data_IF_835025115126
#
_entry.id   IF_835025115126
#
_cell.length_a   1.000
_cell.length_b   1.000
_cell.length_c   1.000
_cell.angle_alpha   90.00
_cell.angle_beta   90.00
_cell.angle_gamma   90.00
#
_symmetry.space_group_name_H-M   'P 1'
#
loop_
_entity.id
_entity.type
_entity.pdbx_description
1 polymer ?
#
# COMPACT_ATOMS: atom_id res chain seq x y z
N UNK A 1 3.79 7.74 29.25
CA UNK A 1 4.89 6.81 28.93
C UNK A 1 5.84 6.85 28.01
N UNK A 2 6.02 8.08 27.37
CA UNK A 2 6.78 7.59 25.70
C UNK A 2 8.04 7.91 25.32
N UNK A 3 8.45 5.82 25.23
CA UNK A 3 9.79 5.84 24.61
C UNK A 3 10.19 6.15 23.07
N UNK A 4 10.69 7.96 23.36
CA UNK A 4 11.27 7.87 22.25
C UNK A 4 12.54 7.21 22.32
N UNK A 5 12.91 5.75 21.39
CA UNK A 5 13.68 5.46 20.52
C UNK A 5 14.28 6.31 19.46
N UNK A 6 15.37 6.78 19.80
CA UNK A 6 16.76 7.94 19.19
C UNK A 6 16.54 7.12 17.83
N UNK A 7 16.06 7.54 16.86
CA UNK A 7 16.73 7.04 15.06
C UNK A 7 18.39 7.13 15.30
N UNK A 8 18.85 6.39 14.96
CA UNK A 8 20.49 6.64 14.70
C UNK A 8 20.58 7.87 13.81
N UNK A 9 21.40 8.72 13.82
CA UNK A 9 21.87 10.10 13.14
C UNK A 9 21.98 9.15 11.29
N UNK A 10 22.42 7.77 11.21
CA UNK A 10 22.60 7.23 10.25
C UNK A 10 21.67 6.92 9.21
N UNK A 11 20.42 6.64 9.85
CA UNK A 11 18.98 5.64 9.24
C UNK A 11 18.85 6.89 8.52
N UNK A 12 18.74 8.41 9.27
CA UNK A 12 17.90 9.22 9.21
C UNK A 12 18.83 10.55 7.32
N UNK A 13 19.95 9.85 7.72
CA UNK A 13 20.62 10.44 6.45
C UNK A 13 20.64 9.33 5.49
N UNK A 14 20.26 7.97 5.68
CA UNK A 14 20.21 7.20 4.69
C UNK A 14 18.68 7.39 3.72
N UNK A 15 17.68 7.70 4.30
CA UNK A 15 16.20 7.95 4.31
C UNK A 15 16.40 9.36 3.51
N UNK A 16 16.96 9.93 3.75
CA UNK A 16 17.19 11.76 3.09
C UNK A 16 18.05 11.45 2.02
N UNK A 17 18.73 10.67 1.67
CA UNK A 17 19.32 10.56 0.34
C UNK A 17 19.21 9.60 -0.68
N UNK A 18 18.14 8.60 -0.04
CA UNK A 18 16.81 8.09 -1.34
C UNK A 18 15.71 8.62 -1.70
N UNK A 19 15.15 9.57 -0.23
CA UNK A 19 14.17 10.25 -0.85
C UNK A 19 13.87 11.62 -1.16
N UNK A 20 15.41 12.34 -0.59
CA UNK A 20 15.69 13.88 -1.18
C UNK A 20 15.66 13.96 -2.70
N UNK A 21 16.31 13.09 -3.47
CA UNK A 21 16.63 13.23 -4.70
C UNK A 21 14.91 13.10 -5.17
N UNK A 22 14.03 12.51 -5.18
CA UNK A 22 12.71 12.25 -5.25
C UNK A 22 12.05 13.49 -5.09
N UNK A 23 12.17 14.00 -4.08
CA UNK A 23 11.34 14.69 -4.01
C UNK A 23 12.03 16.38 -4.04
N UNK A 24 12.98 16.59 -4.82
CA UNK A 24 13.95 18.16 -5.26
C UNK A 24 13.66 18.52 -7.12
N UNK A 25 12.48 17.95 -7.22
CA UNK A 25 11.53 18.89 -8.29
C UNK A 25 10.99 20.04 -7.68
N UNK A 26 11.38 21.48 -8.28
CA UNK A 26 10.86 22.73 -7.88
C UNK A 26 9.82 23.36 -7.78
N UNK A 27 8.78 22.19 -7.70
CA UNK A 27 7.43 21.83 -7.66
C UNK A 27 6.64 20.61 -5.93
N UNK A 28 6.52 21.30 -5.22
CA UNK A 28 6.56 20.61 -3.58
C UNK A 28 4.97 20.36 -3.91
N UNK A 29 4.82 19.11 -4.01
CA UNK A 29 3.29 18.74 -4.23
C UNK A 29 3.04 17.97 -2.93
N UNK A 30 3.74 17.49 -2.08
CA UNK A 30 3.60 16.56 -1.09
C UNK A 30 4.47 16.57 -0.13
N UNK A 31 4.69 16.93 1.22
CA UNK A 31 5.54 16.19 2.15
C UNK A 31 5.71 14.76 2.70
N UNK A 32 6.53 14.04 2.66
CA UNK A 32 6.79 12.54 3.12
C UNK A 32 7.39 12.61 4.25
N UNK A 33 6.55 11.42 5.35
CA UNK A 33 6.80 11.11 6.66
C UNK A 33 6.94 9.51 6.64
N UNK A 34 8.43 8.88 7.22
CA UNK A 34 8.16 7.73 7.07
C UNK A 34 8.75 7.89 8.81
N UNK A 35 7.91 6.55 9.71
CA UNK A 35 8.07 6.31 10.89
C UNK A 35 8.40 4.13 10.96
N UNK A 36 9.32 4.19 11.46
CA UNK A 36 9.97 2.73 11.61
C UNK A 36 9.65 2.17 13.66
N UNK A 37 8.62 1.56 13.40
CA UNK A 37 8.40 1.42 15.20
C UNK A 37 8.54 -0.03 14.92
N UNK A 38 8.78 -0.36 16.34
CA UNK A 38 8.69 -2.08 16.82
C UNK A 38 7.60 -2.42 16.46
N UNK A 39 6.64 -2.02 17.16
CA UNK A 39 5.19 -2.64 17.45
C UNK A 39 4.39 -2.09 16.33
N UNK A 40 5.49 -2.08 15.35
CA UNK A 40 3.99 -2.37 13.47
C UNK A 40 4.53 -3.51 13.11
N UNK A 41 3.34 -4.38 13.79
CA UNK A 41 3.81 -5.56 12.53
C UNK A 41 3.54 -6.22 11.66
N UNK A 42 2.57 -5.25 10.95
CA UNK A 42 2.06 -5.00 9.15
C UNK A 42 2.79 -3.55 8.91
N UNK A 43 3.28 -3.56 7.57
CA UNK A 43 3.07 -2.26 6.98
C UNK A 43 1.89 -1.34 6.53
N UNK A 44 1.54 -0.78 6.90
CA UNK A 44 0.86 0.62 6.56
C UNK A 44 1.17 2.11 6.29
N UNK A 45 0.36 2.69 5.41
CA UNK A 45 0.63 3.98 4.77
C UNK A 45 -0.80 4.94 5.12
N UNK A 46 -0.21 6.06 5.98
CA UNK A 46 -1.49 6.92 6.10
C UNK A 46 -1.15 8.02 5.49
N UNK A 47 -1.91 8.67 4.63
CA UNK A 47 -2.05 10.09 3.89
C UNK A 47 -3.06 10.87 5.07
N UNK A 48 -2.63 11.92 5.54
CA UNK A 48 -2.91 13.26 5.81
C UNK A 48 -3.32 14.27 4.61
N UNK A 49 -4.49 14.45 4.63
CA UNK A 49 -5.03 15.63 3.77
C UNK A 49 -6.48 16.42 4.02
N UNK A 50 -6.41 17.87 3.87
CA UNK A 50 -7.69 18.28 4.09
C UNK A 50 -8.60 18.06 3.12
N UNK A 51 -8.03 17.69 1.81
CA UNK A 51 -9.27 17.53 0.60
C UNK A 51 -8.34 16.23 -0.05
N UNK A 52 -9.58 15.37 -0.88
CA UNK A 52 -8.93 14.37 -2.02
C UNK A 52 -8.73 15.28 -3.14
N UNK A 53 -6.92 15.78 -3.82
CA UNK A 53 -6.84 16.46 -4.33
C UNK A 53 -6.79 15.08 -5.20
N UNK A 54 -6.11 15.30 -7.20
CA UNK A 54 -5.58 14.51 -8.29
C UNK A 54 -4.05 14.08 -7.50
N UNK A 55 -3.59 14.20 -7.00
CA UNK A 55 -2.16 14.08 -6.18
C UNK A 55 -1.90 12.81 -5.30
N UNK A 56 -3.56 13.35 -4.61
CA UNK A 56 -3.98 12.03 -3.11
C UNK A 56 -3.87 10.80 -4.14
N UNK A 57 -5.21 10.74 -5.29
CA UNK A 57 -5.43 10.11 -5.72
C UNK A 57 -4.28 9.24 -6.54
N UNK A 58 -3.30 9.85 -7.43
CA UNK A 58 -2.21 9.35 -7.77
C UNK A 58 -1.14 8.18 -6.63
N UNK A 59 -0.91 8.50 -5.65
CA UNK A 59 -0.18 8.41 -4.57
C UNK A 59 -0.69 6.92 -4.22
N UNK A 60 -2.62 6.87 -4.27
CA UNK A 60 -2.99 5.64 -3.68
C UNK A 60 -2.61 4.20 -5.06
N UNK A 61 -2.65 5.23 -6.16
CA UNK A 61 -3.04 4.11 -7.51
C UNK A 61 -1.99 3.21 -7.60
N UNK A 62 -0.43 4.56 -7.50
CA UNK A 62 0.94 3.88 -7.32
C UNK A 62 1.14 2.58 -6.19
N UNK A 63 0.67 3.15 -5.12
CA UNK A 63 0.70 1.85 -3.74
C UNK A 63 -0.09 0.97 -4.68
N UNK A 64 -1.64 1.05 -4.79
CA UNK A 64 -2.09 -0.03 -5.59
C UNK A 64 -1.47 -1.01 -6.66
N UNK A 65 -0.58 -0.60 -7.50
CA UNK A 65 0.01 -1.00 -8.61
C UNK A 65 1.60 -1.64 -8.40
N UNK A 66 1.81 -1.51 -6.90
CA UNK A 66 3.09 -2.34 -6.59
C UNK A 66 3.03 -3.67 -6.94
N UNK A 67 4.27 -4.27 -7.80
CA UNK A 67 4.32 -5.20 -7.92
C UNK A 67 4.16 -7.00 -6.77
N UNK A 68 3.57 -7.62 -7.19
CA UNK A 68 3.72 -8.83 -5.69
C UNK A 68 2.59 -8.70 -4.69
N UNK A 69 1.64 -7.27 -5.40
CA UNK A 69 0.47 -7.09 -3.88
C UNK A 69 0.00 -6.93 -4.12
N UNK A 70 -1.49 -7.61 -3.81
CA UNK A 70 -3.35 -7.46 -3.89
C UNK A 70 -3.53 -6.53 -3.41
N UNK A 71 -4.41 -5.29 -4.16
CA UNK A 71 -5.21 -4.69 -3.30
C UNK A 71 -6.53 -4.61 -3.69
N UNK A 72 -7.79 -4.87 -2.75
CA UNK A 72 -9.12 -5.51 -2.68
C UNK A 72 -9.94 -4.12 -1.80
N UNK A 73 -10.72 -3.36 -2.62
CA UNK A 73 -11.87 -2.86 -1.32
C UNK A 73 -12.75 -3.14 -0.07
N UNK A 74 -12.32 -2.77 0.85
CA UNK A 74 -13.51 -3.30 2.01
C UNK A 74 -13.91 -1.43 2.64
N UNK A 75 -15.28 -1.54 2.55
CA UNK A 75 -16.16 0.04 2.58
C UNK A 75 -15.32 1.15 2.63
N UNK A 76 -15.12 1.31 1.16
CA UNK A 76 -14.52 2.62 0.83
C UNK A 76 -13.30 2.32 0.54
N UNK A 77 -12.68 1.93 1.70
CA UNK A 77 -10.62 1.80 2.24
C UNK A 77 -10.13 0.54 0.54
N UNK A 78 -9.14 0.89 0.54
CA UNK A 78 -8.16 0.26 -0.35
C UNK A 78 -7.81 -0.58 0.83
N UNK A 79 -7.33 -2.26 0.98
CA UNK A 79 -6.74 -2.82 1.84
C UNK A 79 -5.92 -3.22 0.99
N UNK A 80 -4.71 -3.73 1.28
CA UNK A 80 -3.36 -4.28 0.97
C UNK A 80 -3.59 -5.84 1.20
N UNK A 81 -3.75 -6.83 0.12
CA UNK A 81 -3.51 -8.38 0.75
C UNK A 81 -2.54 -9.31 0.59
N UNK A 82 -1.78 -9.96 1.18
CA UNK A 82 -0.51 -10.88 0.76
C UNK A 82 -1.00 -12.02 0.19
N UNK A 83 -0.50 -12.48 -1.15
CA UNK A 83 -1.07 -13.90 -1.61
C UNK A 83 -1.41 -14.72 -1.01
N UNK A 84 -0.52 -15.17 0.26
CA UNK A 84 -0.23 -16.46 1.21
C UNK A 84 -1.86 -16.49 1.78
N UNK A 85 -2.82 -14.66 1.92
CA UNK A 85 -3.40 -14.68 3.10
C UNK A 85 -5.26 -15.43 1.80
N UNK A 86 -4.92 -15.33 0.27
CA UNK A 86 -5.71 -15.76 -0.17
C UNK A 86 -5.97 -16.99 -0.87
N UNK A 87 -7.10 -17.80 -0.35
CA UNK A 87 -7.06 -19.43 -1.10
C UNK A 87 -7.83 -19.31 -2.30
N UNK A 88 -8.72 -18.19 -2.59
CA UNK A 88 -9.36 -18.68 -3.87
C UNK A 88 -9.96 -16.71 -4.70
N UNK A 89 -10.00 -17.24 -5.78
CA UNK A 89 -10.90 -15.51 -6.37
C UNK A 89 -11.89 -16.10 -7.94
N UNK A 90 -13.02 -15.51 -7.88
CA UNK A 90 -13.85 -15.95 -8.58
C UNK A 90 -14.26 -14.36 -8.97
N UNK A 91 -15.01 -14.70 -10.20
CA UNK A 91 -16.09 -13.81 -10.81
C UNK A 91 -17.23 -13.84 -10.31
N UNK A 92 -17.97 -13.18 -9.56
CA UNK A 92 -19.41 -12.54 -9.16
C UNK A 92 -19.59 -11.39 -9.93
N UNK A 93 -20.98 -11.41 -10.62
CA UNK A 93 -21.53 -10.26 -11.12
C UNK A 93 -20.51 -9.53 -11.76
N UNK A 94 -20.02 -9.92 -12.72
CA UNK A 94 -18.94 -9.55 -13.50
C UNK A 94 -17.23 -8.01 -12.50
N UNK A 95 -17.73 -9.04 -11.36
CA UNK A 95 -16.45 -8.35 -10.41
C UNK A 95 -15.87 -9.03 -9.88
N UNK A 96 -14.56 -9.04 -9.92
CA UNK A 96 -13.35 -10.05 -9.35
C UNK A 96 -13.65 -9.94 -7.76
N UNK A 97 -13.92 -11.27 -6.91
CA UNK A 97 -14.20 -11.65 -5.74
C UNK A 97 -13.24 -12.49 -4.91
N UNK A 98 -12.23 -11.91 -4.58
CA UNK A 98 -11.11 -12.03 -3.43
C UNK A 98 -11.38 -13.15 -2.10
N UNK A 99 -11.10 -14.01 -2.04
CA UNK A 99 -11.35 -15.07 -0.71
C UNK A 99 -10.56 -15.45 0.23
N UNK A 100 -10.56 -14.81 1.14
CA UNK A 100 -9.30 -15.47 2.08
C UNK A 100 -9.88 -15.85 3.30
N UNK A 101 -9.13 -16.33 4.37
CA UNK A 101 -9.98 -17.35 5.41
C UNK A 101 -10.88 -16.89 6.13
N UNK A 102 -11.49 -15.84 6.56
CA UNK A 102 -12.65 -15.01 7.29
C UNK A 102 -13.28 -13.80 6.47
N UNK A 103 -12.75 -13.71 5.62
CA UNK A 103 -13.28 -12.08 4.59
C UNK A 103 -13.28 -12.27 2.93
N UNK A 104 -13.93 -11.68 2.61
CA UNK A 104 -14.26 -11.78 1.00
C UNK A 104 -14.38 -10.13 1.00
N UNK A 105 -13.00 -9.86 0.06
CA UNK A 105 -12.75 -8.52 -0.79
C UNK A 105 -13.11 -8.27 -2.17
N UNK A 106 -13.60 -6.96 -2.81
CA UNK A 106 -14.04 -7.12 -4.04
C UNK A 106 -12.34 -6.38 -4.68
N UNK A 107 -12.16 -6.67 -6.07
CA UNK A 107 -10.87 -6.44 -6.56
C UNK A 107 -10.99 -5.09 -7.57
N UNK A 108 -9.99 -4.65 -7.54
CA UNK A 108 -10.20 -3.31 -8.23
C UNK A 108 -9.30 -4.12 -9.62
N UNK A 109 -8.87 -4.99 -9.48
CA UNK A 109 -7.87 -5.63 -11.20
C UNK A 109 -8.84 -6.80 -11.44
N UNK A 110 -8.94 -7.28 -12.49
CA UNK A 110 -9.90 -8.12 -13.21
C UNK A 110 -8.68 -9.15 -13.14
N UNK A 111 -9.72 -10.87 -13.43
CA UNK A 111 -9.34 -11.85 -12.55
C UNK A 111 -7.80 -12.06 -13.63
N UNK A 112 -7.75 -11.67 -14.71
CA UNK A 112 -6.27 -12.08 -15.28
C UNK A 112 -5.40 -11.47 -15.24
N UNK A 113 -5.39 -10.09 -14.40
CA UNK A 113 -4.40 -9.33 -13.79
C UNK A 113 -4.28 -10.28 -12.71
N UNK A 114 -5.00 -10.53 -11.76
CA UNK A 114 -4.98 -11.22 -10.57
C UNK A 114 -4.08 -12.69 -10.73
N UNK A 115 -4.33 -13.28 -11.86
CA UNK A 115 -3.47 -14.47 -12.00
C UNK A 115 -2.11 -14.48 -12.26
N UNK A 116 -2.04 -13.06 -13.18
CA UNK A 116 -0.47 -12.76 -13.61
C UNK A 116 0.17 -12.45 -11.89
N UNK A 117 -0.08 -12.01 -11.29
CA UNK A 117 0.48 -11.61 -9.37
C UNK A 117 -0.02 -12.82 -8.85
N UNK A 118 -0.49 -13.95 -8.95
CA UNK A 118 -0.84 -14.65 -8.08
C UNK A 118 -0.19 -16.60 -8.67
N UNK A 119 0.58 -16.27 -10.34
CA UNK A 119 1.25 -17.20 -10.64
C UNK A 119 2.65 -17.10 -10.37
N UNK A 120 3.09 -16.18 -9.60
CA UNK A 120 4.07 -15.96 -9.15
C UNK A 120 4.34 -16.17 -7.73
N UNK A 121 3.27 -16.77 -6.96
CA UNK A 121 3.10 -16.85 -5.54
C UNK A 121 2.62 -18.03 -5.32
N UNK A 122 2.28 -19.04 -6.39
CA UNK A 122 2.09 -20.25 -5.99
C UNK A 122 3.07 -21.56 -6.31
#
# INVERSE_FOLDING_TARGET
>A
MIYTKTIHREERIFLWKVIGPLLKGENRVMDVEIKILEEVTNTYAVIYTNQISEEVLQVVEMIGNIPGIITAIEEEKTIVLRPNDIYMVRVESNKAIIYCKEKKYTSKKRLIELEKILKGSF
#
